data_IF_034463607320
#
_entry.id   IF_034463607320
#
_cell.length_a   1.000
_cell.length_b   1.000
_cell.length_c   1.000
_cell.angle_alpha   90.00
_cell.angle_beta   90.00
_cell.angle_gamma   90.00
#
_symmetry.space_group_name_H-M   'P 1'
#
loop_
_entity.id
_entity.type
_entity.pdbx_description
1 polymer ?
#
# COMPACT_ATOMS: atom_id res chain seq x y z
N UNK A 1 24.01 -12.07 -20.92
CA UNK A 1 22.93 -11.23 -20.29
C UNK A 1 22.49 -10.49 -21.14
N UNK A 2 20.98 -10.56 -21.96
CA UNK A 2 19.95 -9.49 -22.50
C UNK A 2 20.07 -8.06 -22.03
N UNK A 3 20.39 -7.27 -22.89
CA UNK A 3 19.94 -5.73 -22.63
C UNK A 3 19.01 -4.96 -23.58
N UNK A 4 18.03 -4.43 -22.91
CA UNK A 4 16.75 -4.01 -23.48
C UNK A 4 16.82 -2.62 -23.45
N UNK A 5 16.51 -1.69 -24.21
CA UNK A 5 16.23 -0.71 -24.22
C UNK A 5 14.63 -0.04 -24.43
N UNK A 6 14.18 -0.01 -23.57
CA UNK A 6 12.69 0.67 -23.54
C UNK A 6 12.51 1.91 -23.62
N UNK A 7 11.99 2.65 -24.63
CA UNK A 7 11.36 3.80 -24.49
C UNK A 7 9.93 3.83 -24.41
N UNK A 8 9.57 4.79 -23.24
CA UNK A 8 8.05 4.59 -23.33
C UNK A 8 7.77 6.00 -22.76
N UNK A 9 6.19 6.41 -22.78
CA UNK A 9 5.47 7.49 -22.58
C UNK A 9 4.31 7.24 -22.12
N UNK A 10 4.25 8.08 -20.55
CA UNK A 10 2.73 8.27 -20.45
C UNK A 10 1.64 9.13 -21.15
N UNK A 11 0.70 8.40 -21.45
CA UNK A 11 -0.57 8.93 -21.60
C UNK A 11 -0.97 9.43 -20.80
N UNK A 12 -1.24 8.82 -20.14
CA UNK A 12 -1.72 9.43 -18.43
C UNK A 12 -1.71 9.93 -17.06
N UNK A 13 -0.95 10.74 -16.90
CA UNK A 13 -0.06 11.83 -15.64
C UNK A 13 -1.02 11.24 -14.70
N UNK A 14 -2.04 11.59 -14.46
CA UNK A 14 -3.30 11.27 -13.16
C UNK A 14 -3.67 9.99 -12.58
N UNK A 15 -3.77 8.83 -13.66
CA UNK A 15 -3.67 7.68 -13.46
C UNK A 15 -2.18 7.01 -12.89
N UNK A 16 -1.64 7.64 -13.29
CA UNK A 16 0.12 6.79 -13.23
C UNK A 16 0.35 7.43 -11.46
N UNK A 17 0.37 8.50 -11.47
CA UNK A 17 0.58 9.00 -10.26
C UNK A 17 -0.39 8.68 -8.73
N UNK A 18 -1.23 7.97 -9.44
CA UNK A 18 -2.66 7.43 -7.86
C UNK A 18 -2.51 5.93 -8.18
N UNK A 19 -2.73 4.86 -9.29
CA UNK A 19 -1.89 3.58 -9.68
C UNK A 19 -0.98 3.04 -9.41
N UNK A 20 0.13 3.94 -9.35
CA UNK A 20 1.46 3.33 -8.78
C UNK A 20 2.55 4.24 -8.53
N UNK A 21 2.53 3.81 -6.78
CA UNK A 21 4.13 3.91 -5.87
C UNK A 21 4.92 5.15 -6.67
N UNK A 22 5.61 4.05 -7.07
CA UNK A 22 6.97 4.62 -8.57
C UNK A 22 7.09 3.43 -9.80
N UNK A 23 6.50 4.53 -10.62
CA UNK A 23 6.29 3.65 -12.63
C UNK A 23 7.66 3.78 -12.81
N UNK A 24 8.76 3.97 -12.29
CA UNK A 24 9.99 3.92 -12.75
C UNK A 24 10.17 2.50 -13.01
N UNK A 25 10.36 1.85 -11.40
CA UNK A 25 10.66 1.01 -10.94
C UNK A 25 9.71 -0.28 -11.04
N UNK A 26 8.27 0.20 -11.73
CA UNK A 26 6.99 -1.03 -11.85
C UNK A 26 7.58 -1.26 -13.39
N UNK A 27 7.96 -0.01 -14.45
CA UNK A 27 8.28 -0.23 -15.77
C UNK A 27 9.56 -0.83 -15.63
N UNK A 28 10.53 -0.89 -15.32
CA UNK A 28 11.77 -1.79 -15.25
C UNK A 28 11.81 -2.84 -14.41
N UNK A 29 10.71 -3.43 -13.30
CA UNK A 29 10.38 -4.98 -13.43
C UNK A 29 9.73 -5.86 -14.26
N UNK A 30 8.60 -4.78 -15.07
CA UNK A 30 7.45 -5.78 -15.89
C UNK A 30 8.58 -5.90 -16.74
N UNK A 31 9.71 -4.86 -17.46
CA UNK A 31 10.37 -5.43 -18.64
C UNK A 31 10.93 -6.20 -18.42
N UNK A 32 11.66 -6.55 -17.57
CA UNK A 32 12.43 -7.64 -16.97
C UNK A 32 11.44 -8.82 -17.23
N UNK A 33 10.24 -8.86 -16.33
CA UNK A 33 9.67 -10.12 -16.46
C UNK A 33 9.18 -10.26 -18.08
N UNK A 34 9.15 -9.43 -18.99
CA UNK A 34 8.11 -9.83 -20.02
C UNK A 34 9.59 -10.09 -20.88
N UNK A 35 10.60 -9.35 -21.14
CA UNK A 35 11.82 -9.57 -22.00
C UNK A 35 12.18 -11.49 -21.44
N UNK A 36 12.35 -11.61 -20.38
CA UNK A 36 12.31 -13.59 -19.80
C UNK A 36 11.64 -13.84 -20.37
N UNK A 37 10.16 -13.48 -20.19
CA UNK A 37 9.19 -14.12 -21.47
C UNK A 37 9.39 -14.87 -22.83
N UNK A 38 9.44 -13.58 -23.16
CA UNK A 38 10.21 -13.43 -24.77
C UNK A 38 11.56 -14.09 -25.02
N UNK A 39 12.51 -13.80 -24.50
CA UNK A 39 13.54 -15.17 -24.56
C UNK A 39 13.15 -16.44 -24.46
N UNK A 40 12.75 -16.96 -23.49
CA UNK A 40 11.96 -17.96 -23.42
C UNK A 40 11.72 -19.11 -24.62
N UNK A 41 10.71 -18.08 -25.18
CA UNK A 41 9.11 -18.39 -26.26
C UNK A 41 9.80 -18.76 -27.49
N UNK A 42 11.11 -17.99 -27.90
CA UNK A 42 11.49 -17.40 -29.23
C UNK A 42 12.72 -17.99 -29.09
N UNK A 43 13.69 -18.71 -29.93
CA UNK A 43 15.08 -18.88 -30.17
C UNK A 43 16.32 -17.31 -30.54
N UNK A 44 17.30 -17.19 -30.25
CA UNK A 44 17.79 -15.73 -30.47
C UNK A 44 18.09 -16.35 -31.49
N UNK A 45 18.72 -16.96 -32.61
CA UNK A 45 18.65 -17.73 -34.11
C UNK A 45 18.31 -19.01 -34.77
N UNK A 46 18.06 -18.69 -35.54
CA UNK A 46 18.01 -20.15 -36.53
C UNK A 46 18.58 -20.45 -37.19
N UNK A 47 19.92 -21.29 -36.72
CA UNK A 47 20.93 -22.28 -37.71
C UNK A 47 20.90 -23.17 -38.74
N UNK A 48 19.46 -23.30 -38.68
CA UNK A 48 18.66 -24.16 -39.95
C UNK A 48 18.83 -23.58 -40.96
N UNK A 49 19.88 -23.55 -41.86
CA UNK A 49 19.55 -23.21 -43.11
C UNK A 49 18.69 -24.39 -43.73
N UNK A 50 17.92 -24.18 -44.88
CA UNK A 50 16.99 -25.21 -45.45
C UNK A 50 15.29 -25.51 -44.81
N UNK A 51 14.73 -24.63 -45.25
CA UNK A 51 13.56 -25.16 -45.71
C UNK A 51 12.29 -24.96 -44.94
N UNK A 52 11.42 -23.43 -45.54
CA UNK A 52 10.37 -23.13 -45.42
C UNK A 52 9.78 -23.05 -43.83
N UNK A 53 10.30 -21.96 -42.77
CA UNK A 53 9.15 -21.72 -42.06
C UNK A 53 9.96 -20.09 -41.51
N UNK A 54 8.81 -19.16 -42.03
CA UNK A 54 9.37 -17.98 -41.57
C UNK A 54 8.94 -17.54 -40.18
N UNK A 55 9.45 -18.77 -39.26
CA UNK A 55 9.80 -18.66 -37.61
C UNK A 55 10.28 -17.54 -36.98
N UNK A 56 9.10 -16.29 -36.29
CA UNK A 56 9.64 -15.39 -35.86
C UNK A 56 10.89 -15.57 -34.47
N UNK A 57 11.63 -15.16 -35.07
CA UNK A 57 13.39 -15.22 -34.18
C UNK A 57 13.18 -14.25 -33.38
N UNK A 58 13.96 -13.57 -32.04
CA UNK A 58 14.30 -12.52 -31.32
C UNK A 58 15.37 -11.80 -32.11
N UNK A 59 16.10 -12.19 -33.61
CA UNK A 59 16.76 -11.53 -33.87
C UNK A 59 16.30 -10.30 -35.07
N UNK A 60 15.45 -11.50 -35.91
CA UNK A 60 15.44 -10.60 -37.21
C UNK A 60 13.72 -10.02 -37.25
N UNK A 61 12.92 -10.27 -35.81
CA UNK A 61 11.36 -9.92 -35.73
C UNK A 61 11.55 -9.15 -34.45
N UNK A 62 12.33 -8.46 -33.66
CA UNK A 62 12.38 -7.68 -32.72
C UNK A 62 11.04 -6.58 -32.21
N UNK A 63 11.10 -6.07 -33.66
CA UNK A 63 10.17 -4.62 -33.99
C UNK A 63 9.07 -5.48 -33.21
N UNK A 64 8.48 -6.09 -34.49
CA UNK A 64 7.40 -7.24 -34.41
C UNK A 64 6.63 -7.58 -33.04
N UNK A 65 7.96 -8.37 -32.51
CA UNK A 65 7.01 -8.55 -31.05
C UNK A 65 7.31 -8.05 -30.04
N UNK A 66 7.91 -7.03 -30.19
CA UNK A 66 7.61 -6.15 -29.09
C UNK A 66 6.88 -5.21 -28.92
N UNK A 67 6.55 -4.90 -30.23
CA UNK A 67 4.93 -3.68 -30.02
C UNK A 67 3.83 -4.53 -29.91
N UNK A 68 3.84 -6.04 -30.63
CA UNK A 68 2.47 -6.93 -30.12
C UNK A 68 2.67 -7.32 -28.53
N UNK A 69 3.45 -7.21 -28.06
CA UNK A 69 3.30 -7.81 -26.91
C UNK A 69 3.70 -6.87 -25.74
N UNK A 70 4.56 -5.35 -26.02
CA UNK A 70 4.41 -4.77 -24.85
C UNK A 70 3.62 -3.47 -24.90
N UNK A 71 2.93 -3.37 -25.72
CA UNK A 71 1.44 -2.71 -26.03
C UNK A 71 0.38 -2.94 -24.84
N UNK A 72 0.20 -3.74 -24.17
CA UNK A 72 -0.40 -3.81 -23.26
C UNK A 72 0.51 -4.64 -22.09
N UNK A 73 1.51 -3.55 -21.23
CA UNK A 73 1.79 -3.68 -20.07
C UNK A 73 0.46 -3.22 -18.99
N UNK A 74 -0.84 -3.75 -18.96
CA UNK A 74 -2.32 -4.37 -18.48
C UNK A 74 -1.57 -5.09 -16.88
N UNK A 75 -1.39 -3.70 -16.01
CA UNK A 75 -1.91 -4.02 -14.80
C UNK A 75 -1.59 -5.63 -14.58
N UNK A 76 -0.55 -6.26 -14.03
CA UNK A 76 -0.56 -7.77 -14.18
C UNK A 76 -1.52 -8.05 -13.03
N UNK A 77 -2.78 -8.36 -13.42
CA UNK A 77 -3.82 -8.87 -12.41
C UNK A 77 -3.40 -9.02 -11.21
N UNK A 78 -1.97 -9.95 -10.59
CA UNK A 78 -1.43 -10.75 -9.60
C UNK A 78 -1.27 -9.10 -9.18
N UNK A 79 -0.32 -8.27 -9.75
CA UNK A 79 0.43 -7.23 -8.96
C UNK A 79 -0.42 -6.04 -8.62
N UNK A 80 -1.50 -5.80 -9.71
CA UNK A 80 -2.57 -4.96 -9.31
C UNK A 80 -3.08 -5.47 -7.68
N UNK A 81 -3.68 -6.88 -7.10
CA UNK A 81 -4.11 -6.86 -6.55
C UNK A 81 -3.62 -6.80 -4.89
N UNK A 82 -1.81 -7.41 -5.11
CA UNK A 82 -1.04 -6.90 -4.08
C UNK A 82 -0.49 -5.55 -3.85
N UNK A 83 -0.90 -4.88 -5.07
CA UNK A 83 -0.49 -3.17 -4.37
C UNK A 83 -1.62 -2.82 -3.74
N UNK A 84 -2.79 -2.98 -4.53
CA UNK A 84 -3.87 -2.45 -3.54
C UNK A 84 -4.12 -2.74 -2.48
N UNK A 85 -3.58 -4.27 -1.99
CA UNK A 85 -3.84 -4.66 -0.80
C UNK A 85 -2.47 -3.85 -0.08
N UNK A 86 -1.49 -3.44 -0.20
CA UNK A 86 -0.53 -3.02 0.43
C UNK A 86 -1.21 -1.47 0.83
N UNK A 87 -1.42 -0.73 -0.51
CA UNK A 87 -2.00 0.60 -0.27
C UNK A 87 -2.96 0.74 0.84
N UNK A 88 -4.22 -0.40 0.59
CA UNK A 88 -5.14 0.03 1.67
C UNK A 88 -4.94 -0.61 3.11
N UNK A 89 -3.63 -1.56 3.51
CA UNK A 89 -2.77 -1.74 4.58
C UNK A 89 -2.38 -0.32 5.08
N UNK A 90 -1.72 0.30 4.10
CA UNK A 90 -1.10 1.62 4.25
C UNK A 90 -2.34 2.88 5.15
N UNK A 91 -2.86 2.86 4.20
CA UNK A 91 -4.27 3.62 4.39
C UNK A 91 -4.99 3.11 5.70
N UNK A 92 -4.93 2.17 6.61
CA UNK A 92 -6.01 1.74 7.81
C UNK A 92 -4.96 2.37 8.86
N UNK A 93 -3.40 1.64 8.18
CA UNK A 93 -2.50 2.42 9.23
C UNK A 93 -2.30 3.88 9.76
N UNK A 94 -2.55 4.82 8.53
CA UNK A 94 -2.56 5.66 8.86
C UNK A 94 -3.34 6.39 9.27
N UNK A 95 -4.89 5.82 9.04
CA UNK A 95 -6.20 6.08 9.73
C UNK A 95 -5.81 5.94 11.10
N UNK A 96 -5.77 4.73 12.06
CA UNK A 96 -5.42 4.39 13.27
C UNK A 96 -4.15 5.53 13.44
N UNK A 97 -3.33 5.53 13.48
CA UNK A 97 -2.06 6.56 13.68
C UNK A 97 -3.49 7.87 13.85
N UNK A 98 -3.99 8.45 13.14
CA UNK A 98 -4.35 9.86 13.08
C UNK A 98 -5.61 9.34 13.86
N UNK A 99 -6.10 8.65 14.47
CA UNK A 99 -7.15 8.62 15.43
C UNK A 99 -6.86 8.55 16.86
N UNK A 100 -5.25 7.74 16.99
CA UNK A 100 -4.79 7.89 18.57
C UNK A 100 -3.98 9.08 18.56
N UNK A 101 -3.70 9.52 17.60
CA UNK A 101 -3.02 11.03 17.95
C UNK A 101 -4.14 12.01 18.46
N UNK A 102 -5.47 11.79 17.18
CA UNK A 102 -6.48 13.06 18.24
C UNK A 102 -6.88 12.73 19.81
N UNK A 103 -6.52 11.19 19.93
CA UNK A 103 -7.27 10.79 20.93
C UNK A 103 -6.73 11.55 22.17
N UNK A 104 -4.93 10.84 21.73
CA UNK A 104 -4.17 11.84 23.05
C UNK A 104 -4.44 13.13 23.59
N UNK A 105 -4.74 14.40 22.10
CA UNK A 105 -5.10 15.45 22.55
C UNK A 105 -6.12 15.66 23.28
N UNK A 106 -7.11 15.00 22.86
CA UNK A 106 -8.18 14.75 23.56
C UNK A 106 -8.43 14.66 25.28
N UNK A 107 -7.33 13.57 25.38
CA UNK A 107 -7.57 13.24 26.56
C UNK A 107 -6.53 14.64 27.34
N UNK A 108 -5.48 14.98 26.73
CA UNK A 108 -4.69 15.94 27.52
C UNK A 108 -5.05 17.12 27.57
N UNK A 109 -6.36 17.52 26.45
CA UNK A 109 -6.93 19.05 26.75
C UNK A 109 -8.14 18.26 28.29
N UNK A 110 -8.77 17.14 28.36
CA UNK A 110 -9.77 17.08 29.60
C UNK A 110 -8.96 17.21 30.76
N UNK A 111 -7.82 16.51 31.07
CA UNK A 111 -6.71 16.38 32.35
C UNK A 111 -6.66 17.76 32.80
N UNK A 112 -6.17 18.53 31.73
CA UNK A 112 -5.74 20.04 31.80
C UNK A 112 -6.76 20.71 32.73
N UNK A 113 -8.25 20.61 32.16
CA UNK A 113 -9.45 21.22 32.48
C UNK A 113 -9.31 20.95 33.73
N UNK A 114 -10.24 19.18 34.11
CA UNK A 114 -10.04 18.75 35.16
C UNK A 114 -9.13 19.15 36.37
N UNK A 115 -7.78 20.10 35.77
CA UNK A 115 -6.72 20.46 36.89
C UNK A 115 -7.06 21.73 37.28
N UNK A 116 -7.21 22.71 36.36
CA UNK A 116 -7.77 23.95 36.37
C UNK A 116 -8.65 23.85 37.31
N UNK A 117 -10.19 23.22 37.13
CA UNK A 117 -10.85 23.28 38.09
C UNK A 117 -10.89 22.66 39.23
N UNK A 118 -9.53 22.46 39.62
CA UNK A 118 -9.56 21.77 40.96
C UNK A 118 -10.43 20.67 41.29
N UNK A 119 -11.13 20.23 40.40
CA UNK A 119 -12.08 19.00 40.46
C UNK A 119 -11.61 17.49 41.12
N UNK A 120 -10.31 17.22 40.62
CA UNK A 120 -9.82 15.95 41.26
C UNK A 120 -8.11 16.68 41.23
N UNK A 121 -7.58 15.89 42.84
CA UNK A 121 -6.09 16.26 42.90
C UNK A 121 -6.08 14.10 42.39
N UNK A 122 -4.91 14.55 40.97
CA UNK A 122 -4.33 13.47 40.75
C UNK A 122 -2.63 13.38 40.77
N UNK A 123 -2.42 12.16 41.46
CA UNK A 123 -1.05 11.59 41.78
C UNK A 123 -0.20 10.96 39.95
N UNK A 124 1.00 11.08 40.47
CA UNK A 124 0.94 10.65 38.71
C UNK A 124 0.41 9.05 38.45
N UNK A 125 0.15 8.03 39.25
CA UNK A 125 -0.24 6.96 38.83
C UNK A 125 -1.72 6.84 39.00
N UNK A 126 -2.72 8.05 39.39
CA UNK A 126 -4.16 7.95 38.75
C UNK A 126 -3.85 8.67 37.65
N UNK A 127 -2.93 9.73 37.46
CA UNK A 127 -2.81 9.98 36.47
C UNK A 127 -2.90 8.52 34.93
N UNK A 128 -2.03 8.10 34.89
CA UNK A 128 -1.14 7.12 34.35
C UNK A 128 -2.41 6.25 34.29
N UNK A 129 -3.36 5.74 35.10
CA UNK A 129 -4.69 4.96 35.05
C UNK A 129 -5.82 5.31 34.45
N UNK A 130 -5.79 7.19 34.20
CA UNK A 130 -6.95 8.05 33.57
C UNK A 130 -6.86 7.54 32.36
N UNK A 131 -5.61 8.08 31.91
CA UNK A 131 -4.66 8.24 30.55
C UNK A 131 -5.28 6.80 29.97
N UNK A 132 -4.57 6.01 30.35
CA UNK A 132 -4.82 4.61 30.00
C UNK A 132 -6.52 4.08 29.66
N UNK A 133 -7.67 4.40 30.64
CA UNK A 133 -8.62 3.62 30.52
C UNK A 133 -8.68 4.97 29.75
N UNK A 134 -9.31 6.17 29.55
CA UNK A 134 -9.34 7.26 28.15
C UNK A 134 -8.96 7.07 26.54
N UNK A 135 -7.97 6.78 26.80
CA UNK A 135 -7.26 6.17 25.34
C UNK A 135 -7.86 4.91 24.98
N UNK A 136 -8.24 3.93 25.78
CA UNK A 136 -8.80 2.49 25.37
C UNK A 136 -10.35 2.57 24.87
N UNK A 137 -10.96 3.96 26.00
CA UNK A 137 -12.27 4.24 25.05
C UNK A 137 -12.48 5.30 23.82
N UNK A 138 -11.53 5.86 24.29
CA UNK A 138 -11.72 6.91 22.87
C UNK A 138 -10.89 6.30 21.34
N UNK A 139 -9.77 5.13 21.80
CA UNK A 139 -9.32 4.10 20.73
C UNK A 139 -9.90 3.05 20.21
N UNK A 140 -10.85 2.64 21.02
CA UNK A 140 -11.70 0.95 21.40
C UNK A 140 -12.29 1.08 20.09
N UNK A 141 -12.77 0.25 19.19
CA UNK A 141 -13.61 -0.02 18.17
C UNK A 141 -14.84 0.11 18.42
N UNK A 142 -15.26 -0.32 20.23
CA UNK A 142 -16.21 -0.56 20.81
C UNK A 142 -17.20 0.40 21.39
N UNK A 143 -18.20 0.43 21.11
CA UNK A 143 -19.08 1.05 21.85
C UNK A 143 -18.86 0.67 23.46
N UNK A 144 -18.19 2.00 23.84
CA UNK A 144 -18.36 2.07 25.31
C UNK A 144 -19.59 1.52 26.23
N UNK A 145 -20.03 0.26 27.02
CA UNK A 145 -20.87 -0.47 27.44
C UNK A 145 -21.10 0.89 29.23
N UNK A 146 -22.01 1.79 28.93
CA UNK A 146 -22.52 2.04 30.41
C UNK A 146 -22.56 1.45 31.51
N UNK A 147 -21.46 1.36 32.24
CA UNK A 147 -21.18 0.68 33.79
C UNK A 147 -21.99 1.73 34.34
N UNK A 148 -23.50 1.27 34.61
CA UNK A 148 -24.43 2.11 35.90
C UNK A 148 -23.57 1.61 36.88
N UNK A 149 -23.42 1.82 37.77
CA UNK A 149 -22.95 1.38 39.19
C UNK A 149 -23.69 2.09 40.32
N UNK A 150 -24.78 0.84 40.49
CA UNK A 150 -25.66 1.28 41.43
C UNK A 150 -25.21 0.94 42.64
N UNK A 151 -23.99 0.75 43.01
CA UNK A 151 -23.16 0.82 44.33
C UNK A 151 -24.33 1.52 45.53
N UNK A 152 -25.34 0.76 46.45
CA UNK A 152 -25.82 1.39 47.33
C UNK A 152 -24.86 2.10 48.41
N UNK A 153 -25.13 3.70 48.50
CA UNK A 153 -24.33 4.49 49.67
C UNK A 153 -25.27 3.31 50.93
N UNK A 154 -24.23 2.49 51.44
CA UNK A 154 -24.72 1.88 52.70
C UNK A 154 -23.67 2.52 53.60
N UNK A 155 -24.20 3.06 54.96
CA UNK A 155 -24.00 3.40 55.81
C UNK A 155 -22.70 3.36 56.76
#
# INVERSE_FOLDING_TARGET
MISTILVWRMTDTYKAAFDVDNYENFVRVQTDAAVRKLASMYSYDNFADEGHDENITLRSSVNEVSEARIGYLAYAQEIASAMLKRQQATAIVAARHKIVQVAVEMVEMALSELSKRKIVALDDERKAAMVSNLLIILCGDKEASPIVNTGTLSH
#
